data_IF_906694459467
#
_entry.id   IF_906694459467
#
_cell.length_a   1.000
_cell.length_b   1.000
_cell.length_c   1.000
_cell.angle_alpha   90.00
_cell.angle_beta   90.00
_cell.angle_gamma   90.00
#
_symmetry.space_group_name_H-M   'P 1'
#
loop_
_entity.id
_entity.type
_entity.pdbx_description
1 polymer ?
#
# COMPACT_ATOMS: atom_id res chain seq x y z
N UNK A 1 3.73 3.13 -7.88
CA UNK A 1 3.33 1.82 -8.05
C UNK A 1 4.30 0.91 -8.12
N UNK A 2 5.65 1.02 -8.99
CA UNK A 2 6.65 0.10 -8.71
C UNK A 2 7.16 -0.25 -7.52
N UNK A 3 7.55 0.91 -6.49
CA UNK A 3 7.61 0.29 -5.02
C UNK A 3 6.68 -0.38 -4.29
N UNK A 4 5.51 -0.68 -4.31
CA UNK A 4 4.38 -1.06 -3.60
C UNK A 4 4.54 -2.11 -4.34
N UNK A 5 4.97 -2.74 -5.66
CA UNK A 5 4.76 -4.64 -6.23
C UNK A 5 6.52 -4.67 -5.58
N UNK A 6 7.57 -4.06 -5.56
CA UNK A 6 8.39 -4.89 -4.68
C UNK A 6 8.49 -4.72 -3.60
N UNK A 7 7.99 -4.05 -2.46
CA UNK A 7 7.85 -3.98 -1.62
C UNK A 7 6.82 -5.38 -0.79
N UNK A 8 5.91 -5.31 -1.76
CA UNK A 8 4.65 -6.50 -1.30
C UNK A 8 5.82 -8.25 -1.83
N UNK A 9 6.36 -8.39 -2.89
CA UNK A 9 7.27 -9.51 -3.27
C UNK A 9 8.62 -9.70 -1.98
N UNK A 10 9.16 -8.80 -1.86
CA UNK A 10 9.99 -8.58 -0.34
C UNK A 10 9.26 -8.90 1.08
N UNK A 11 7.93 -8.86 1.01
CA UNK A 11 7.82 -8.82 2.47
C UNK A 11 7.01 -10.01 2.18
N UNK A 12 6.52 -10.48 1.19
CA UNK A 12 5.48 -12.12 1.00
C UNK A 12 6.82 -12.98 0.86
N UNK A 13 7.83 -12.50 0.85
CA UNK A 13 8.98 -13.87 -0.25
C UNK A 13 8.19 -14.48 -1.32
N UNK A 14 7.62 -13.73 -2.15
CA UNK A 14 7.06 -14.06 -3.46
C UNK A 14 7.11 -13.25 -4.57
N UNK A 15 7.93 -13.55 -5.39
CA UNK A 15 8.62 -13.17 -6.59
C UNK A 15 6.77 -13.35 -7.48
N UNK A 16 6.21 -13.00 -7.85
CA UNK A 16 5.13 -12.96 -8.91
C UNK A 16 5.32 -12.63 -10.34
N UNK A 17 4.35 -12.83 -10.75
CA UNK A 17 4.65 -12.06 -12.20
C UNK A 17 3.81 -10.80 -12.05
N UNK A 18 4.60 -9.28 -12.99
CA UNK A 18 3.89 -8.33 -13.18
C UNK A 18 4.05 -8.06 -14.30
N UNK A 19 2.82 -7.82 -15.13
CA UNK A 19 2.77 -7.30 -16.86
C UNK A 19 2.27 -5.99 -16.57
N UNK A 20 3.20 -5.13 -17.50
CA UNK A 20 2.76 -3.63 -17.57
C UNK A 20 1.73 -3.33 -18.65
N UNK A 21 1.05 -3.04 -18.12
CA UNK A 21 -0.19 -3.14 -19.54
C UNK A 21 -0.51 -1.12 -19.58
N UNK A 22 -1.09 -0.63 -20.51
CA UNK A 22 -1.61 0.47 -20.61
C UNK A 22 -2.30 1.18 -19.52
N UNK A 23 -1.98 2.47 -19.26
CA UNK A 23 -2.64 3.35 -18.48
C UNK A 23 -4.15 2.81 -18.84
N UNK A 24 -4.75 2.84 -17.32
CA UNK A 24 -6.49 3.28 -17.36
C UNK A 24 -6.94 4.84 -17.56
N UNK A 25 -7.97 5.11 -18.84
CA UNK A 25 -8.02 6.22 -19.03
C UNK A 25 -8.55 7.05 -17.78
N UNK A 26 -8.03 8.06 -17.27
CA UNK A 26 -8.84 8.86 -16.52
C UNK A 26 -7.66 8.92 -15.32
N UNK A 27 -6.63 8.02 -14.88
CA UNK A 27 -5.75 7.93 -13.95
C UNK A 27 -4.65 9.36 -14.00
N UNK A 28 -4.52 9.70 -12.99
CA UNK A 28 -3.95 10.82 -13.02
C UNK A 28 -2.39 10.20 -12.71
N UNK A 29 -1.57 10.42 -13.01
CA UNK A 29 0.36 10.10 -13.07
C UNK A 29 0.39 10.19 -11.32
N UNK A 30 -0.11 10.90 -10.77
CA UNK A 30 0.28 10.82 -9.11
C UNK A 30 -0.70 11.96 -8.67
N UNK A 31 -1.28 11.64 -7.10
CA UNK A 31 -2.41 12.02 -6.69
C UNK A 31 -1.73 11.82 -4.77
N UNK A 32 -1.16 13.08 -4.32
CA UNK A 32 -1.01 13.19 -3.16
C UNK A 32 -1.95 13.72 -2.03
N UNK A 33 -2.58 13.22 -1.35
CA UNK A 33 -3.09 14.72 -0.63
C UNK A 33 -2.34 15.55 0.55
N UNK A 34 -1.68 16.87 0.78
CA UNK A 34 -1.18 17.62 2.08
C UNK A 34 -2.01 17.94 3.22
N UNK A 35 -1.12 16.91 3.95
CA UNK A 35 -1.74 16.77 5.18
C UNK A 35 -1.47 17.52 6.51
N UNK A 36 -0.42 18.51 6.29
CA UNK A 36 -0.40 19.79 6.96
C UNK A 36 -1.32 20.45 8.01
N UNK A 37 -2.92 20.79 7.31
CA UNK A 37 -3.69 21.34 8.00
C UNK A 37 -3.82 20.03 9.28
N UNK A 38 -3.99 18.84 8.83
CA UNK A 38 -4.56 17.96 10.26
C UNK A 38 -3.91 17.99 11.25
N UNK A 39 -2.48 17.90 10.50
CA UNK A 39 -1.31 17.62 11.38
C UNK A 39 -1.31 18.85 12.51
N UNK A 40 -0.98 20.29 12.13
CA UNK A 40 -1.39 21.33 12.67
C UNK A 40 -2.24 21.56 13.58
N UNK A 41 -3.28 21.62 13.15
CA UNK A 41 -4.56 22.00 13.99
C UNK A 41 -5.76 20.58 15.03
N UNK A 42 -5.01 19.41 15.02
CA UNK A 42 -5.09 18.70 15.72
C UNK A 42 -4.27 18.04 16.48
N UNK A 43 -4.30 17.47 17.87
CA UNK A 43 -3.37 16.26 17.75
C UNK A 43 -3.11 14.93 17.54
N UNK A 44 -3.82 14.75 16.07
CA UNK A 44 -3.65 13.79 14.92
C UNK A 44 -2.25 13.39 14.58
N UNK A 45 -1.70 12.15 14.71
CA UNK A 45 -0.70 11.91 14.36
C UNK A 45 -0.85 10.67 13.81
N UNK A 46 -0.37 9.71 12.72
CA UNK A 46 -0.22 8.90 11.82
C UNK A 46 0.78 7.84 11.89
N UNK A 47 -0.19 6.95 13.08
CA UNK A 47 0.70 5.69 13.77
C UNK A 47 1.12 4.47 12.67
N UNK A 48 0.73 4.47 11.50
CA UNK A 48 0.73 3.25 10.70
C UNK A 48 1.13 4.05 9.09
N UNK A 49 2.24 4.97 9.38
CA UNK A 49 2.17 5.82 7.91
C UNK A 49 3.40 4.94 7.76
N UNK A 50 3.75 3.79 7.64
CA UNK A 50 5.30 3.06 6.93
C UNK A 50 4.45 2.10 6.12
N UNK A 51 5.24 2.08 5.11
CA UNK A 51 4.69 1.57 3.56
C UNK A 51 4.95 -0.75 4.26
N UNK A 52 5.85 -0.51 5.14
CA UNK A 52 6.14 -2.37 5.58
C UNK A 52 5.13 -2.25 6.39
N UNK A 53 4.80 -1.70 7.59
CA UNK A 53 3.61 -2.53 8.26
C UNK A 53 2.36 -2.19 7.71
N UNK A 54 2.02 -1.30 6.37
CA UNK A 54 0.39 -1.47 5.93
C UNK A 54 0.79 -2.53 4.88
N UNK A 55 1.75 -3.26 4.28
CA UNK A 55 1.67 -3.88 3.57
C UNK A 55 1.81 -5.72 4.48
N UNK A 56 2.38 -5.88 5.50
CA UNK A 56 2.05 -6.84 6.19
C UNK A 56 1.03 -6.89 7.14
N UNK A 57 0.46 -5.97 7.75
CA UNK A 57 -0.91 -6.34 7.76
C UNK A 57 -2.07 -6.59 6.91
N UNK A 58 -1.88 -5.86 5.52
CA UNK A 58 -3.24 -6.79 4.59
C UNK A 58 -2.71 -8.04 4.17
N UNK A 59 -1.36 -8.50 4.08
CA UNK A 59 -0.86 -9.90 3.73
C UNK A 59 -1.51 -10.41 4.86
N UNK A 60 -1.19 -10.08 6.24
CA UNK A 60 -2.09 -11.22 7.21
C UNK A 60 -3.61 -11.30 7.26
N UNK A 61 -3.98 -10.47 6.89
CA UNK A 61 -5.47 -10.44 6.66
C UNK A 61 -5.88 -11.72 5.56
N UNK A 62 -5.54 -10.90 4.31
CA UNK A 62 -5.55 -12.04 3.61
C UNK A 62 -5.60 -13.40 3.98
N UNK A 63 -4.17 -13.62 4.23
CA UNK A 63 -4.04 -15.81 4.79
C UNK A 63 -4.97 -15.68 5.72
N UNK A 64 -5.31 -15.34 6.47
CA UNK A 64 -6.28 -14.93 7.47
C UNK A 64 -7.67 -15.56 7.20
N UNK A 65 -7.96 -15.01 5.83
CA UNK A 65 -9.30 -15.61 5.12
C UNK A 65 -9.21 -16.58 4.40
N UNK A 66 -7.82 -17.06 3.83
CA UNK A 66 -7.44 -17.98 2.94
C UNK A 66 -7.54 -18.97 3.69
N UNK A 67 -7.11 -19.15 5.10
CA UNK A 67 -7.34 -20.55 6.28
C UNK A 67 -8.93 -20.93 6.60
N UNK A 68 -9.82 -19.92 6.30
CA UNK A 68 -10.60 -20.58 6.51
C UNK A 68 -12.22 -20.40 5.55
N UNK A 69 -11.20 -20.63 3.74
CA UNK A 69 -11.93 -21.22 2.83
C UNK A 69 -11.63 -22.52 2.79
#
# INVERSE_FOLDING_TARGET
MKEVINKVKEISNNDFLVEILEKRQGDPASLIANNAKILQNTPFKPLYNNLDTIIKSALAWEEHLLKFQ
#
